data_IF_211296400209
#
_entry.id   IF_211296400209
#
_cell.length_a   1.000
_cell.length_b   1.000
_cell.length_c   1.000
_cell.angle_alpha   90.00
_cell.angle_beta   90.00
_cell.angle_gamma   90.00
#
_symmetry.space_group_name_H-M   'P 1'
#
loop_
_entity.id
_entity.type
_entity.pdbx_description
1 polymer ?
#
# COMPACT_ATOMS: atom_id res chain seq x y z
N UNK A 1 3.19 13.50 0.02
CA UNK A 1 4.26 13.14 0.54
C UNK A 1 4.59 14.42 1.24
N UNK A 2 4.69 15.77 1.14
CA UNK A 2 4.84 16.78 2.39
C UNK A 2 3.72 16.50 3.23
N UNK A 3 2.65 16.46 3.52
CA UNK A 3 2.26 16.36 4.60
C UNK A 3 2.69 14.91 5.63
N UNK A 4 3.18 13.90 4.49
CA UNK A 4 3.51 12.66 5.13
C UNK A 4 4.60 13.28 6.11
N UNK A 5 5.14 14.28 5.81
CA UNK A 5 7.10 14.58 5.84
C UNK A 5 6.88 15.47 7.09
N UNK A 6 5.30 15.77 7.44
CA UNK A 6 4.52 16.89 8.42
C UNK A 6 4.35 16.16 9.56
N UNK A 7 4.14 14.80 9.33
CA UNK A 7 3.39 13.82 10.43
C UNK A 7 2.37 14.30 10.51
N UNK A 8 1.57 14.39 9.72
CA UNK A 8 -0.17 14.57 9.51
C UNK A 8 -0.66 13.59 9.28
N UNK A 9 0.16 12.96 9.24
CA UNK A 9 -0.64 11.15 8.79
C UNK A 9 0.69 10.31 8.76
N UNK A 10 0.35 8.87 8.90
CA UNK A 10 1.51 8.19 8.26
C UNK A 10 1.12 7.33 7.25
N UNK A 11 2.40 6.97 6.90
CA UNK A 11 1.88 6.12 5.20
C UNK A 11 2.52 4.60 5.41
N UNK A 12 1.96 3.94 5.15
CA UNK A 12 2.55 2.79 4.84
C UNK A 12 2.59 1.88 3.18
N UNK A 13 3.36 1.24 2.77
CA UNK A 13 3.08 0.38 1.60
C UNK A 13 3.27 -0.71 2.43
N UNK A 14 3.32 -1.96 1.29
CA UNK A 14 3.18 -4.01 1.39
C UNK A 14 4.60 -3.43 0.69
N UNK A 15 5.25 -4.96 0.68
CA UNK A 15 6.25 -5.41 0.21
C UNK A 15 6.26 -5.93 -1.34
N UNK A 16 4.58 -6.08 -1.55
CA UNK A 16 4.40 -6.63 -3.10
C UNK A 16 4.38 -4.91 -3.95
N UNK A 17 3.63 -3.77 -3.27
CA UNK A 17 4.02 -2.65 -3.69
C UNK A 17 5.22 -2.00 -3.71
N UNK A 18 6.15 -2.09 -3.36
CA UNK A 18 7.75 -1.96 -3.22
C UNK A 18 7.69 -2.78 -4.75
N UNK A 19 7.72 -4.17 -4.68
CA UNK A 19 8.33 -5.12 -5.95
C UNK A 19 7.70 -4.57 -7.13
N UNK A 20 6.67 -4.64 -6.82
CA UNK A 20 5.65 -3.75 -8.47
C UNK A 20 6.30 -2.11 -9.01
N UNK A 21 6.43 -1.70 -8.22
CA UNK A 21 7.43 -0.44 -8.37
C UNK A 21 8.54 0.04 -9.02
N UNK A 22 9.32 -1.41 -8.25
CA UNK A 22 10.86 -1.30 -8.88
C UNK A 22 10.63 -1.72 -10.04
N UNK A 23 9.68 -2.64 -10.74
CA UNK A 23 9.30 -3.23 -12.11
C UNK A 23 9.02 -2.39 -12.66
N UNK A 24 8.22 -1.18 -12.58
CA UNK A 24 7.31 -0.57 -13.44
C UNK A 24 8.50 0.62 -13.84
N UNK A 25 9.39 0.96 -12.91
CA UNK A 25 10.47 2.30 -12.64
C UNK A 25 11.65 1.09 -13.58
N UNK A 26 11.70 0.10 -13.38
CA UNK A 26 13.12 -0.45 -14.54
C UNK A 26 12.62 -0.17 -15.94
N UNK A 27 11.71 -0.58 -16.05
CA UNK A 27 11.24 0.39 -17.61
C UNK A 27 11.80 1.35 -18.43
N UNK A 28 12.42 2.31 -17.65
CA UNK A 28 12.34 3.38 -17.79
C UNK A 28 13.99 4.09 -16.75
N UNK A 29 14.26 3.38 -16.16
CA UNK A 29 15.54 3.72 -15.37
C UNK A 29 16.32 2.75 -14.99
N UNK A 30 17.91 2.67 -14.69
CA UNK A 30 18.46 1.83 -14.01
C UNK A 30 18.34 0.90 -13.00
N UNK A 31 18.63 -0.12 -12.38
CA UNK A 31 18.91 -0.73 -10.94
C UNK A 31 19.17 0.16 -10.04
N UNK A 32 20.30 0.77 -10.34
CA UNK A 32 21.01 1.61 -9.01
C UNK A 32 19.52 2.85 -8.91
N UNK A 33 19.34 3.61 -9.80
CA UNK A 33 18.98 4.56 -9.94
C UNK A 33 17.15 3.92 -8.80
N UNK A 34 16.62 3.01 -9.12
CA UNK A 34 15.55 2.94 -8.52
C UNK A 34 15.71 2.32 -7.48
N UNK A 35 16.53 1.56 -6.86
CA UNK A 35 16.91 1.59 -6.09
C UNK A 35 17.23 2.48 -5.13
N UNK A 36 17.91 3.11 -5.36
CA UNK A 36 18.01 4.54 -4.25
C UNK A 36 16.63 5.46 -4.40
N UNK A 37 16.14 5.54 -5.29
CA UNK A 37 14.60 6.36 -5.23
C UNK A 37 13.98 5.42 -4.28
N UNK A 38 13.92 4.29 -4.62
CA UNK A 38 13.12 3.57 -3.34
C UNK A 38 13.50 3.68 -1.75
N UNK A 39 14.51 3.55 -1.61
CA UNK A 39 15.50 3.56 -0.17
C UNK A 39 15.22 5.56 0.00
N UNK A 40 15.11 5.95 -0.71
CA UNK A 40 15.09 8.04 -0.22
C UNK A 40 13.35 7.53 0.36
N UNK A 41 12.15 7.15 -0.79
CA UNK A 41 10.65 7.23 -0.17
C UNK A 41 10.49 6.42 1.40
N UNK A 42 11.40 5.57 1.89
CA UNK A 42 11.25 4.55 2.56
C UNK A 42 11.80 5.73 4.05
N UNK A 43 12.04 6.69 3.83
CA UNK A 43 12.42 7.70 4.98
C UNK A 43 10.86 8.30 6.00
N UNK A 44 10.06 8.12 4.56
CA UNK A 44 8.63 9.02 4.91
C UNK A 44 7.52 7.68 4.89
N UNK A 45 7.71 6.61 4.58
CA UNK A 45 6.76 5.62 4.33
C UNK A 45 7.31 4.31 5.01
N UNK A 46 6.33 3.44 5.53
CA UNK A 46 6.98 2.69 6.29
C UNK A 46 6.32 1.10 5.39
N UNK A 47 6.89 -0.09 5.98
CA UNK A 47 6.90 -0.85 5.10
C UNK A 47 5.66 -2.37 5.58
N UNK A 48 4.84 -2.76 5.77
CA UNK A 48 4.07 -3.62 6.62
C UNK A 48 4.43 -4.66 6.64
N UNK A 49 4.29 -5.72 7.44
CA UNK A 49 4.93 -7.11 7.53
C UNK A 49 3.67 -7.51 6.23
N UNK A 50 4.43 -8.92 6.01
CA UNK A 50 3.57 -9.60 5.08
C UNK A 50 4.23 -10.93 4.98
N UNK A 51 3.72 -11.77 5.53
CA UNK A 51 3.93 -13.39 6.07
C UNK A 51 3.15 -14.72 5.18
N UNK A 52 3.14 -15.50 5.94
CA UNK A 52 1.85 -16.77 5.44
C UNK A 52 0.63 -16.32 5.89
N UNK A 53 0.93 -16.13 6.79
CA UNK A 53 -1.27 -16.15 8.18
C UNK A 53 -1.47 -15.12 6.63
N UNK A 54 -1.36 -13.99 6.39
CA UNK A 54 -1.83 -12.82 5.03
C UNK A 54 -1.96 -13.89 3.61
N UNK A 55 -1.04 -13.89 3.15
CA UNK A 55 -0.98 -15.27 1.91
C UNK A 55 -2.49 -16.31 1.65
N UNK A 56 -2.01 -16.97 2.86
CA UNK A 56 -3.28 -17.59 3.34
C UNK A 56 -4.40 -16.92 3.37
N UNK A 57 -4.79 -15.61 4.06
CA UNK A 57 -5.89 -15.48 4.06
C UNK A 57 -6.40 -14.82 2.53
N UNK A 58 -5.07 -14.06 2.01
CA UNK A 58 -5.59 -13.94 0.75
C UNK A 58 -6.23 -14.41 -0.55
N UNK A 59 -5.37 -16.36 -0.58
CA UNK A 59 -6.08 -17.12 -1.20
C UNK A 59 -7.12 -18.08 -0.75
N UNK A 60 -7.92 -17.83 0.48
CA UNK A 60 -9.12 -18.18 0.79
C UNK A 60 -9.98 -17.16 0.70
N UNK A 61 -9.70 -15.85 0.10
CA UNK A 61 -10.61 -14.92 0.51
C UNK A 61 -11.12 -15.23 -1.13
N UNK A 62 -12.54 -13.90 -0.86
CA UNK A 62 -13.07 -13.92 -2.40
C UNK A 62 -13.16 -13.20 -3.25
N UNK A 63 -11.65 -12.02 -2.89
CA UNK A 63 -11.05 -11.18 -3.64
C UNK A 63 -10.84 -11.51 -5.18
N UNK A 64 -11.02 -10.84 -5.93
CA UNK A 64 -10.58 -11.50 -7.89
C UNK A 64 -8.90 -11.23 -8.09
N UNK A 65 -8.36 -10.19 -6.99
CA UNK A 65 -7.19 -9.99 -7.32
C UNK A 65 -6.36 -10.48 -5.96
N UNK A 66 -5.45 -11.11 -6.68
CA UNK A 66 -4.49 -11.53 -5.43
C UNK A 66 -3.51 -10.70 -4.41
N UNK A 67 -3.07 -9.69 -5.57
CA UNK A 67 -2.37 -8.12 -5.75
C UNK A 67 -3.45 -7.55 -4.18
N UNK A 68 -4.84 -7.59 -4.87
CA UNK A 68 -4.98 -6.34 -3.57
C UNK A 68 -5.62 -7.09 -2.38
N UNK A 69 -5.67 -8.62 -2.58
CA UNK A 69 -6.28 -9.58 -1.16
C UNK A 69 -5.27 -9.36 -0.46
N UNK A 70 -3.92 -9.13 -0.75
CA UNK A 70 -3.10 -9.27 0.24
C UNK A 70 -2.39 -8.01 0.56
N UNK A 71 -2.72 -6.78 -0.47
CA UNK A 71 -2.74 -5.31 0.87
C UNK A 71 -3.80 -5.23 1.62
N UNK A 72 -5.04 -5.68 1.38
CA UNK A 72 -6.39 -5.19 2.29
C UNK A 72 -5.88 -6.34 3.28
N UNK A 73 -5.60 -7.60 3.46
CA UNK A 73 -5.23 -8.35 4.64
C UNK A 73 -4.34 -8.02 5.32
N UNK A 74 -2.99 -7.32 5.17
CA UNK A 74 -1.45 -7.01 5.56
C UNK A 74 -1.94 -5.66 5.96
N UNK A 75 -3.28 -5.09 5.91
CA UNK A 75 -3.66 -3.88 6.09
C UNK A 75 -4.33 -3.76 7.22
N UNK A 76 -5.30 -4.73 7.39
CA UNK A 76 -5.95 -5.14 8.03
C UNK A 76 -5.57 -6.16 9.79
N UNK A 77 -4.59 -6.65 9.65
CA UNK A 77 -3.97 -7.71 10.28
C UNK A 77 -2.82 -6.88 11.20
N UNK A 78 -2.39 -5.66 10.40
CA UNK A 78 -0.97 -5.09 11.21
C UNK A 78 -1.99 -4.23 12.26
N UNK A 79 -3.00 -4.07 12.64
CA UNK A 79 -3.69 -3.37 13.36
C UNK A 79 -3.20 -1.67 13.38
N UNK A 80 -2.38 -1.22 12.45
CA UNK A 80 -1.92 0.19 12.29
C UNK A 80 -2.45 1.22 11.58
N UNK A 81 -3.26 0.85 10.30
CA UNK A 81 -4.01 1.36 9.04
C UNK A 81 -5.44 1.37 9.60
N UNK A 82 -5.70 2.45 9.39
CA UNK A 82 -6.92 3.16 9.51
C UNK A 82 -8.04 3.07 8.36
N UNK A 83 -6.96 3.09 7.32
CA UNK A 83 -7.68 3.43 5.76
C UNK A 83 -7.01 2.78 5.00
N UNK A 84 -7.42 2.04 3.56
CA UNK A 84 -6.72 1.86 2.89
C UNK A 84 -7.35 3.11 1.68
N UNK A 85 -5.99 3.36 0.97
CA UNK A 85 -6.00 4.61 -0.20
C UNK A 85 -5.92 3.93 -1.42
N UNK A 86 -6.82 4.17 -2.28
CA UNK A 86 -6.34 3.55 -3.65
C UNK A 86 -7.15 4.13 -4.73
N UNK A 87 -7.13 4.16 -6.28
CA UNK A 87 -7.84 4.74 -7.11
C UNK A 87 -8.96 3.62 -6.99
N UNK A 88 -8.48 2.78 -7.37
CA UNK A 88 -9.78 1.42 -7.93
C UNK A 88 -10.46 0.74 -6.25
N UNK A 89 -11.51 2.04 -6.02
CA UNK A 89 -12.06 1.36 -5.07
C UNK A 89 -13.24 0.36 -5.24
N UNK A 90 -13.13 0.20 -6.51
CA UNK A 90 -14.13 -1.15 -6.94
C UNK A 90 -13.67 -2.52 -6.28
N UNK A 91 -11.96 -2.73 -6.35
CA UNK A 91 -11.55 -3.70 -6.17
C UNK A 91 -11.29 -3.94 -4.81
N UNK A 92 -11.45 -3.28 -3.84
CA UNK A 92 -11.47 -3.37 -2.41
C UNK A 92 -12.61 -3.18 -1.92
N UNK A 93 -13.87 -3.42 -2.54
CA UNK A 93 -15.43 -3.71 -1.63
C UNK A 93 -15.66 -5.00 -0.56
N UNK A 94 -14.44 -5.69 -0.79
CA UNK A 94 -14.71 -6.82 0.53
C UNK A 94 -13.82 -6.40 1.78
N UNK A 95 -13.42 -5.21 2.06
CA UNK A 95 -12.15 -4.83 2.99
C UNK A 95 -13.01 -4.49 4.15
N UNK A 96 -12.47 -4.87 5.03
CA UNK A 96 -12.55 -4.45 6.41
C UNK A 96 -12.81 -2.90 6.73
N UNK A 97 -11.70 -2.65 6.03
CA UNK A 97 -11.06 -1.20 6.50
C UNK A 97 -12.07 -0.21 5.26
N UNK A 98 -12.18 0.98 5.51
CA UNK A 98 -12.81 2.15 5.02
C UNK A 98 -11.70 2.36 4.04
N UNK A 99 -12.24 2.53 2.70
CA UNK A 99 -11.52 2.68 1.06
C UNK A 99 -11.54 3.94 0.60
N UNK A 100 -10.81 4.58 0.57
CA UNK A 100 -10.76 6.05 -0.05
C UNK A 100 -9.92 6.21 -1.46
N UNK A 101 -10.21 7.13 -2.46
CA UNK A 101 -9.64 7.98 -3.02
C UNK A 101 -8.34 8.89 -2.72
N UNK A 102 -7.38 8.98 -3.17
CA UNK A 102 -6.84 10.47 -2.74
C UNK A 102 -7.47 11.50 -2.28
N UNK A 103 -8.01 11.97 -3.10
CA UNK A 103 -9.06 13.04 -3.55
C UNK A 103 -10.06 13.05 -2.26
N UNK A 104 -10.40 11.89 -1.87
CA UNK A 104 -11.73 11.96 -1.00
C UNK A 104 -11.22 11.66 0.08
N UNK A 105 -10.37 11.55 0.67
CA UNK A 105 -9.22 11.71 2.00
C UNK A 105 -9.18 12.62 2.43
N UNK A 106 -8.01 13.51 1.24
CA UNK A 106 -7.72 14.79 1.35
C UNK A 106 -8.69 15.79 1.86
N UNK A 107 -9.75 15.57 0.93
CA UNK A 107 -11.48 16.40 0.91
C UNK A 107 -11.71 15.94 2.69
N UNK A 108 -11.54 14.68 3.01
CA UNK A 108 -12.29 14.21 4.35
C UNK A 108 -11.53 14.53 5.86
N UNK A 109 -9.75 14.57 5.16
CA UNK A 109 -9.31 14.70 6.63
C UNK A 109 -8.36 15.74 6.76
N UNK A 110 -8.47 16.18 5.68
CA UNK A 110 -7.20 17.45 5.23
C UNK A 110 -7.83 18.91 4.79
#
# INVERSE_FOLDING_TARGET
>A
LLKCEQKQFRAFVTPVIIANTYYILRRHATHHYVVERLQILLHTISVLAMDQKQVLAALESKFTDFDDALQCFSAVNSNKIDAIITRNIKDFKKSALPVFTPQEYLATFL
#
